data_IF_945468483364
#
_entry.id   IF_945468483364
#
_cell.length_a   1.000
_cell.length_b   1.000
_cell.length_c   1.000
_cell.angle_alpha   90.00
_cell.angle_beta   90.00
_cell.angle_gamma   90.00
#
_symmetry.space_group_name_H-M   'P 1'
#
loop_
_entity.id
_entity.type
_entity.pdbx_description
1 polymer ?
#
# COMPACT_ATOMS: atom_id res chain seq x y z
N UNK A 1 -49.10 24.87 -11.42
CA UNK A 1 -48.55 23.75 -11.63
C UNK A 1 -46.76 23.87 -10.59
N UNK A 2 -46.86 23.97 -9.29
CA UNK A 2 -45.59 23.69 -8.67
C UNK A 2 -44.71 22.83 -8.63
N UNK A 3 -43.38 23.05 -8.66
CA UNK A 3 -42.79 22.03 -8.99
C UNK A 3 -41.42 22.56 -8.22
N UNK A 4 -41.11 22.58 -6.95
CA UNK A 4 -39.70 22.52 -6.40
C UNK A 4 -38.92 21.71 -6.31
N UNK A 5 -37.56 22.23 -7.84
CA UNK A 5 -36.06 21.39 -7.07
C UNK A 5 -35.76 21.26 -5.95
N UNK A 6 -35.78 20.65 -5.05
CA UNK A 6 -34.91 20.31 -4.04
C UNK A 6 -33.52 19.68 -4.69
N UNK A 7 -32.36 20.83 -4.28
CA UNK A 7 -31.46 19.73 -4.65
C UNK A 7 -30.93 19.35 -3.07
N UNK A 8 -30.86 17.87 -3.17
CA UNK A 8 -30.14 17.41 -2.15
C UNK A 8 -28.95 17.82 -1.86
N UNK A 9 -28.27 18.29 -1.15
CA UNK A 9 -26.94 18.61 -0.80
C UNK A 9 -26.55 17.48 -0.26
N UNK A 10 -25.67 16.44 -0.51
CA UNK A 10 -24.73 15.58 0.20
C UNK A 10 -24.05 15.81 1.68
N UNK A 11 -24.56 15.22 2.69
CA UNK A 11 -23.46 16.09 4.09
C UNK A 11 -21.94 15.88 3.89
N UNK A 12 -20.95 16.63 3.55
CA UNK A 12 -19.89 16.48 3.84
C UNK A 12 -19.22 15.63 5.13
N UNK A 13 -18.57 14.30 4.84
CA UNK A 13 -17.97 13.56 5.97
C UNK A 13 -17.16 14.00 6.73
N UNK A 14 -17.44 14.41 7.86
CA UNK A 14 -16.98 15.00 8.64
C UNK A 14 -14.86 14.80 8.82
N UNK A 15 -13.89 15.70 8.47
CA UNK A 15 -12.74 15.44 8.96
C UNK A 15 -12.06 14.16 9.74
N UNK A 16 -12.77 14.64 10.98
CA UNK A 16 -12.25 14.14 12.41
C UNK A 16 -12.52 12.44 12.69
N UNK A 17 -13.94 12.23 11.55
CA UNK A 17 -13.95 10.86 11.15
C UNK A 17 -12.88 10.03 10.09
N UNK A 18 -12.26 10.63 9.43
CA UNK A 18 -11.47 10.36 8.83
C UNK A 18 -9.92 9.92 9.45
N UNK A 19 -9.74 10.92 10.09
CA UNK A 19 -8.56 10.95 10.92
C UNK A 19 -8.11 9.60 11.76
N UNK A 20 -9.29 9.74 13.01
CA UNK A 20 -9.98 8.64 13.70
C UNK A 20 -9.68 6.91 12.73
N UNK A 21 -10.33 6.63 11.26
CA UNK A 21 -10.16 5.54 10.87
C UNK A 21 -8.83 5.47 10.15
N UNK A 22 -8.21 6.63 10.15
CA UNK A 22 -6.67 6.18 9.37
C UNK A 22 -5.71 5.84 11.03
N UNK A 23 -5.86 6.22 12.10
CA UNK A 23 -5.29 6.10 13.50
C UNK A 23 -5.49 5.07 13.87
N UNK A 24 -6.93 4.29 13.99
CA UNK A 24 -7.53 2.87 13.67
C UNK A 24 -6.57 1.81 13.21
N UNK A 25 -6.91 2.19 12.26
CA UNK A 25 -5.85 0.99 11.01
C UNK A 25 -4.61 1.23 10.71
N UNK A 26 -3.71 1.93 11.04
CA UNK A 26 -2.46 1.79 11.87
C UNK A 26 -2.36 1.18 13.19
N UNK A 27 -3.31 1.40 14.22
CA UNK A 27 -3.18 0.37 15.50
C UNK A 27 -3.87 -0.61 15.08
N UNK A 28 -4.45 -0.89 14.56
CA UNK A 28 -4.85 -2.28 13.65
C UNK A 28 -3.78 -3.17 13.16
N UNK A 29 -3.17 -2.92 12.45
CA UNK A 29 -2.10 -3.01 11.47
C UNK A 29 -0.83 -3.39 12.90
N UNK A 30 -0.46 -2.67 13.70
CA UNK A 30 0.75 -2.64 14.49
C UNK A 30 0.21 -3.54 15.89
N UNK A 31 -1.60 -4.33 15.91
CA UNK A 31 -1.70 -4.55 16.57
C UNK A 31 -1.87 -6.28 15.86
N UNK A 32 -2.33 -6.52 14.46
CA UNK A 32 -2.36 -7.86 14.12
C UNK A 32 -0.83 -8.17 14.28
N UNK A 33 -0.02 -7.69 14.05
CA UNK A 33 1.71 -8.02 13.88
C UNK A 33 1.58 -8.54 15.29
N UNK A 34 1.11 -8.49 16.68
CA UNK A 34 1.73 -8.64 17.85
C UNK A 34 1.15 -9.78 18.11
N UNK A 35 -0.24 -10.54 17.01
CA UNK A 35 -1.72 -11.44 17.37
C UNK A 35 -1.56 -12.63 16.39
N UNK A 36 -0.59 -12.59 15.19
CA UNK A 36 -0.44 -13.10 14.12
C UNK A 36 0.70 -14.47 14.64
N UNK A 37 0.30 -15.24 15.18
CA UNK A 37 0.64 -17.00 14.99
C UNK A 37 0.29 -17.67 13.95
N UNK A 38 1.13 -17.43 12.76
CA UNK A 38 0.38 -18.19 11.37
C UNK A 38 1.23 -19.10 11.61
N UNK A 39 0.29 -20.58 12.28
CA UNK A 39 0.42 -21.93 12.47
C UNK A 39 0.33 -22.04 10.74
N UNK A 40 1.48 -22.18 9.90
CA UNK A 40 1.86 -22.07 8.68
C UNK A 40 1.23 -23.98 8.26
N UNK A 41 0.46 -23.48 6.97
CA UNK A 41 0.11 -24.99 6.24
C UNK A 41 0.74 -25.83 5.47
N UNK A 42 0.80 -26.80 6.11
CA UNK A 42 1.41 -27.87 5.72
C UNK A 42 1.33 -28.39 4.11
N UNK A 43 2.34 -27.29 3.38
CA UNK A 43 2.49 -28.34 1.50
C UNK A 43 3.50 -27.47 0.97
N UNK A 44 4.64 -26.98 0.85
CA UNK A 44 5.44 -26.52 0.61
C UNK A 44 6.60 -27.13 0.75
N UNK A 45 7.41 -27.60 -0.34
CA UNK A 45 8.85 -28.44 -0.22
C UNK A 45 9.53 -26.83 0.77
N UNK A 46 10.02 -27.02 2.12
CA UNK A 46 10.46 -25.73 2.25
C UNK A 46 12.02 -25.71 1.63
N UNK A 47 12.61 -24.98 1.12
CA UNK A 47 13.32 -24.67 1.08
C UNK A 47 13.99 -24.54 2.43
N UNK A 48 15.10 -25.43 2.71
CA UNK A 48 15.65 -25.23 4.07
C UNK A 48 17.11 -24.64 4.15
N UNK A 49 16.67 -23.33 3.43
CA UNK A 49 17.76 -22.44 3.77
C UNK A 49 17.46 -21.80 4.92
N UNK A 50 18.42 -21.75 5.57
CA UNK A 50 18.68 -21.37 6.67
C UNK A 50 18.46 -19.73 7.18
N UNK A 51 17.68 -19.37 7.78
CA UNK A 51 17.04 -17.85 7.21
C UNK A 51 17.80 -17.13 8.11
N UNK A 52 17.74 -15.97 7.60
CA UNK A 52 19.42 -15.17 7.69
C UNK A 52 18.81 -14.36 9.50
N UNK A 53 20.30 -14.36 9.86
CA UNK A 53 19.89 -13.69 11.56
C UNK A 53 19.01 -12.68 11.56
N UNK A 54 19.26 -11.86 10.34
CA UNK A 54 18.24 -10.50 10.34
C UNK A 54 17.03 -10.07 10.18
N UNK A 55 16.06 -11.64 9.56
CA UNK A 55 15.29 -11.93 9.09
C UNK A 55 13.78 -12.90 10.51
N UNK A 56 15.11 -12.84 11.42
CA UNK A 56 14.77 -13.96 12.63
C UNK A 56 13.67 -13.08 13.09
N UNK A 57 12.86 -13.48 13.59
CA UNK A 57 11.61 -12.73 15.21
C UNK A 57 12.22 -12.19 16.14
N UNK A 58 13.32 -12.67 16.17
CA UNK A 58 13.97 -11.76 17.81
C UNK A 58 14.52 -10.04 17.14
N UNK A 59 15.06 -10.28 16.30
CA UNK A 59 16.64 -9.72 15.45
C UNK A 59 15.92 -8.62 14.45
N UNK A 60 14.80 -8.96 14.04
CA UNK A 60 13.93 -7.74 12.87
C UNK A 60 13.17 -6.38 13.62
N UNK A 61 12.89 -6.60 14.56
CA UNK A 61 12.16 -5.66 15.66
C UNK A 61 12.30 -4.49 15.74
N UNK A 62 13.69 -4.44 16.46
CA UNK A 62 14.54 -3.21 16.12
C UNK A 62 14.62 -2.45 14.90
N UNK A 63 14.71 -2.98 14.13
CA UNK A 63 15.31 -2.42 12.97
C UNK A 63 14.30 -2.02 12.05
N UNK A 64 12.93 -3.11 12.12
CA UNK A 64 11.85 -2.20 12.06
C UNK A 64 11.31 -0.73 12.62
N UNK A 65 11.55 -0.87 13.55
CA UNK A 65 11.31 0.36 14.38
C UNK A 65 12.18 1.52 13.90
N UNK A 66 13.41 1.37 13.74
CA UNK A 66 14.36 2.15 13.28
C UNK A 66 13.91 3.00 11.39
N UNK A 67 13.32 2.00 10.91
CA UNK A 67 12.75 1.86 9.69
C UNK A 67 11.53 2.67 9.32
N UNK A 68 10.70 2.73 10.13
CA UNK A 68 9.04 3.53 10.46
C UNK A 68 9.60 5.20 10.61
N UNK A 69 11.03 5.74 10.62
CA UNK A 69 11.52 6.81 10.99
C UNK A 69 11.96 7.49 9.41
N UNK A 70 12.51 6.55 8.75
CA UNK A 70 13.02 6.85 7.19
C UNK A 70 11.95 7.21 6.31
N UNK A 71 12.46 8.41 5.21
CA UNK A 71 11.34 8.56 4.41
C UNK A 71 11.73 7.90 3.23
N UNK A 72 10.79 6.94 2.93
CA UNK A 72 10.77 6.96 1.83
C UNK A 72 11.46 6.89 -0.02
N UNK A 73 10.33 8.25 0.13
CA UNK A 73 11.26 8.90 -0.61
C UNK A 73 12.41 9.46 -0.78
N UNK A 74 13.19 9.80 0.14
CA UNK A 74 14.55 9.68 0.02
C UNK A 74 15.45 8.69 -0.30
N UNK A 75 15.19 7.37 0.44
CA UNK A 75 15.39 6.21 0.06
C UNK A 75 15.33 5.52 -1.90
N UNK A 76 14.19 5.33 -2.55
CA UNK A 76 13.49 4.87 -3.33
C UNK A 76 13.62 5.86 -4.41
N UNK A 77 13.39 7.35 -4.08
CA UNK A 77 13.25 8.66 -5.43
C UNK A 77 11.51 8.38 -5.60
N UNK A 78 11.63 9.23 -6.13
CA UNK A 78 10.00 9.14 -7.35
C UNK A 78 10.04 7.89 -7.37
N UNK A 79 8.89 7.32 -7.84
CA UNK A 79 9.04 5.93 -8.79
C UNK A 79 8.93 6.41 -10.17
N UNK A 80 9.69 6.53 -10.47
CA UNK A 80 10.05 6.68 -12.18
C UNK A 80 9.17 5.46 -13.37
N UNK A 81 9.08 4.24 -12.23
CA UNK A 81 8.00 2.99 -13.36
C UNK A 81 6.80 3.18 -12.72
N UNK A 82 5.83 3.59 -13.39
CA UNK A 82 4.36 3.63 -13.69
C UNK A 82 3.61 2.97 -13.73
N UNK A 83 4.23 1.56 -14.42
CA UNK A 83 4.18 0.31 -15.09
C UNK A 83 5.14 -0.65 -15.47
N UNK A 84 5.00 -1.88 -15.29
CA UNK A 84 5.82 -3.02 -15.27
C UNK A 84 5.22 -3.40 -16.71
N UNK A 85 7.09 -3.57 -17.56
CA UNK A 85 6.59 -3.79 -18.87
C UNK A 85 7.13 -5.43 -18.90
N UNK A 86 5.63 -6.29 -19.05
CA UNK A 86 5.92 -7.41 -19.40
C UNK A 86 6.50 -8.00 -20.69
N UNK A 87 6.64 -7.41 -21.71
CA UNK A 87 7.17 -7.78 -22.76
C UNK A 87 8.58 -7.28 -22.69
N UNK A 88 9.41 -6.82 -21.91
CA UNK A 88 10.63 -6.48 -21.14
C UNK A 88 11.21 -7.50 -20.39
N UNK A 89 10.41 -7.94 -19.44
CA UNK A 89 10.40 -8.60 -18.54
C UNK A 89 10.55 -10.53 -19.13
N UNK A 90 9.68 -10.98 -20.29
CA UNK A 90 9.55 -12.01 -21.01
C UNK A 90 10.13 -12.29 -22.23
N UNK A 91 11.22 -10.69 -22.67
CA UNK A 91 11.49 -11.64 -24.05
C UNK A 91 11.70 -12.71 -24.54
N UNK A 92 12.19 -13.50 -23.69
CA UNK A 92 12.56 -14.69 -24.18
C UNK A 92 11.57 -15.73 -25.07
N UNK A 93 10.51 -15.53 -24.10
CA UNK A 93 9.18 -16.16 -24.65
C UNK A 93 8.11 -15.42 -25.69
N UNK A 94 6.89 -16.36 -26.23
CA UNK A 94 6.37 -16.17 -27.43
C UNK A 94 5.51 -14.67 -26.43
N UNK A 95 5.63 -13.89 -27.15
CA UNK A 95 4.76 -12.36 -26.80
C UNK A 95 3.35 -12.87 -26.92
N UNK A 96 2.39 -12.55 -25.94
CA UNK A 96 0.90 -12.99 -25.09
C UNK A 96 0.05 -11.56 -25.74
N UNK A 97 -0.95 -11.67 -25.78
CA UNK A 97 -1.58 -9.83 -26.11
C UNK A 97 -2.57 -9.91 -24.52
N UNK A 98 -2.34 -10.73 -23.72
CA UNK A 98 -2.67 -10.35 -22.43
C UNK A 98 -1.42 -9.50 -21.76
N UNK A 99 -0.81 -9.08 -22.37
CA UNK A 99 0.66 -8.16 -22.21
C UNK A 99 0.06 -6.96 -21.95
N UNK A 100 -0.48 -6.54 -23.07
CA UNK A 100 -1.16 -5.05 -23.49
C UNK A 100 -3.11 -5.21 -23.17
N UNK A 101 -3.49 -6.57 -22.97
CA UNK A 101 -4.83 -6.31 -23.00
C UNK A 101 -5.12 -6.21 -21.71
N UNK A 102 -5.71 -5.28 -20.98
CA UNK A 102 -5.83 -5.24 -19.68
C UNK A 102 -7.62 -4.70 -19.85
N UNK A 103 -8.50 -5.51 -18.78
CA UNK A 103 -9.34 -5.09 -18.36
C UNK A 103 -9.75 -4.21 -17.31
N UNK A 104 -10.72 -4.00 -16.91
CA UNK A 104 -10.80 -2.75 -15.72
C UNK A 104 -9.66 -2.68 -14.26
N UNK A 105 -9.43 -3.75 -13.71
CA UNK A 105 -8.32 -4.26 -13.07
C UNK A 105 -7.45 -3.11 -13.23
N UNK A 106 -6.98 -2.85 -14.74
CA UNK A 106 -6.13 -1.73 -15.14
C UNK A 106 -6.54 -0.05 -14.47
N UNK A 107 -7.45 -0.09 -14.59
CA UNK A 107 -7.57 1.21 -14.53
C UNK A 107 -7.71 1.84 -12.50
N UNK A 108 -7.03 2.16 -12.88
CA UNK A 108 -6.17 2.55 -11.13
C UNK A 108 -6.56 4.57 -10.98
N UNK A 109 -7.13 4.97 -12.13
CA UNK A 109 -7.18 6.46 -12.22
C UNK A 109 -7.93 7.33 -10.94
N UNK A 110 -8.90 6.62 -10.50
CA UNK A 110 -9.97 6.76 -9.04
C UNK A 110 -9.10 6.89 -8.20
N UNK A 111 -8.12 5.67 -8.16
CA UNK A 111 -7.36 5.58 -6.74
C UNK A 111 -5.74 6.12 -6.52
N UNK A 112 -5.80 7.10 -7.00
CA UNK A 112 -4.03 7.92 -7.20
C UNK A 112 -4.47 8.40 -6.20
N UNK A 113 -3.24 8.58 -5.58
CA UNK A 113 -3.22 9.25 -4.44
C UNK A 113 -2.83 10.98 -4.76
N UNK A 114 -3.47 11.78 -4.50
CA UNK A 114 -3.67 13.32 -4.80
C UNK A 114 -2.65 14.30 -3.92
N UNK A 115 -2.23 15.30 -4.71
CA UNK A 115 -0.93 15.98 -3.98
C UNK A 115 -1.33 16.12 -2.88
N UNK A 116 -2.41 16.95 -2.01
CA UNK A 116 -3.08 17.10 -1.01
C UNK A 116 -2.99 16.01 -0.05
N UNK A 117 -3.47 14.86 -0.96
CA UNK A 117 -2.77 13.78 0.50
C UNK A 117 -1.74 13.15 0.70
N UNK A 118 -0.40 13.53 -0.01
CA UNK A 118 0.87 13.03 -0.05
C UNK A 118 1.20 14.42 0.71
N UNK A 119 0.82 15.83 0.45
CA UNK A 119 1.68 16.59 1.73
C UNK A 119 1.29 16.71 2.56
N UNK A 120 -0.59 16.24 2.93
CA UNK A 120 -0.77 15.83 4.69
C UNK A 120 -0.25 14.59 5.03
N UNK A 121 0.35 13.44 4.29
CA UNK A 121 0.93 12.96 4.88
C UNK A 121 2.34 13.39 5.20
N UNK A 122 3.56 13.63 4.43
CA UNK A 122 4.37 14.04 4.76
C UNK A 122 4.18 14.95 5.89
N UNK A 123 3.60 15.98 5.90
CA UNK A 123 3.37 17.09 7.25
C UNK A 123 3.38 16.47 8.72
N UNK A 124 2.32 15.23 8.55
CA UNK A 124 2.04 14.23 9.50
C UNK A 124 3.61 13.14 10.21
N UNK A 125 4.43 12.90 8.83
CA UNK A 125 5.45 11.74 9.37
C UNK A 125 6.87 12.88 8.92
N UNK A 126 6.66 14.10 9.19
CA UNK A 126 7.95 15.33 8.95
C UNK A 126 8.40 15.47 8.39
N UNK A 127 8.41 14.47 7.27
CA UNK A 127 8.94 14.62 5.96
C UNK A 127 9.07 15.82 4.79
N UNK A 128 9.53 16.03 3.98
CA UNK A 128 9.90 17.44 3.32
C UNK A 128 9.16 17.45 1.86
#
# INVERSE_FOLDING_TARGET
MQNALQMNSKPAKSTKYQIMKGVFVLFMILNQIKKNDFTESDNEEKNNQDVALWARSKEYLSVIQEQDTMDPDEIFGPLLLKYCDLESIFREFPQKPRYHQRTKSGDWNEDRVTLMEDDAYKKIMGWK
#
